data_IF_053403113474
#
_entry.id   IF_053403113474
#
_cell.length_a   1.000
_cell.length_b   1.000
_cell.length_c   1.000
_cell.angle_alpha   90.00
_cell.angle_beta   90.00
_cell.angle_gamma   90.00
#
_symmetry.space_group_name_H-M   'P 1'
#
loop_
_entity.id
_entity.type
_entity.pdbx_description
1 polymer ?
#
# COMPACT_ATOMS: atom_id res chain seq x y z
N UNK A 1 -5.40 -13.61 30.34
CA UNK A 1 -4.80 -14.73 28.84
C UNK A 1 -5.86 -14.99 28.12
N UNK A 2 -7.08 -15.58 28.56
CA UNK A 2 -8.60 -15.87 27.46
C UNK A 2 -9.48 -14.56 27.16
N UNK A 3 -9.12 -13.53 28.02
CA UNK A 3 -10.27 -11.95 27.09
C UNK A 3 -9.29 -11.69 25.89
N UNK A 4 -7.40 -11.50 26.01
CA UNK A 4 -7.27 -11.03 25.13
C UNK A 4 -7.37 -11.70 23.74
N UNK A 5 -7.30 -13.13 23.49
CA UNK A 5 -7.32 -14.42 22.77
C UNK A 5 -8.93 -13.89 22.24
N UNK A 6 -9.65 -13.58 22.51
CA UNK A 6 -10.84 -13.04 22.24
C UNK A 6 -11.15 -11.78 21.53
N UNK A 7 -10.94 -10.90 22.05
CA UNK A 7 -10.63 -10.21 21.03
C UNK A 7 -9.52 -10.02 19.74
N UNK A 8 -8.89 -10.46 19.68
CA UNK A 8 -8.27 -10.68 18.76
C UNK A 8 -8.90 -11.80 17.45
N UNK A 9 -9.33 -12.65 17.70
CA UNK A 9 -10.18 -13.44 16.78
C UNK A 9 -11.45 -12.49 16.45
N UNK A 10 -12.07 -11.88 17.39
CA UNK A 10 -13.65 -10.53 16.87
C UNK A 10 -12.62 -9.95 16.28
N UNK A 11 -11.44 -9.04 16.43
CA UNK A 11 -11.06 -8.10 15.32
C UNK A 11 -10.85 -8.97 13.99
N UNK A 12 -9.89 -10.41 13.86
CA UNK A 12 -10.00 -10.87 12.79
C UNK A 12 -11.03 -11.36 11.90
N UNK A 13 -12.21 -11.92 12.42
CA UNK A 13 -13.51 -12.35 12.46
C UNK A 13 -13.92 -10.36 11.32
N UNK A 14 -13.75 -9.70 12.30
CA UNK A 14 -14.39 -8.30 11.31
C UNK A 14 -13.44 -8.03 10.30
N UNK A 15 -12.27 -7.93 10.59
CA UNK A 15 -11.57 -7.28 9.70
C UNK A 15 -11.58 -8.42 7.68
N UNK A 16 -12.03 -9.72 8.35
CA UNK A 16 -12.52 -10.61 7.24
C UNK A 16 -13.65 -10.08 6.75
N UNK A 17 -14.44 -9.98 7.63
CA UNK A 17 -15.87 -9.51 6.79
C UNK A 17 -15.59 -8.11 6.02
N UNK A 18 -14.55 -6.62 6.93
CA UNK A 18 -14.89 -5.67 6.17
C UNK A 18 -14.29 -6.00 4.97
N UNK A 19 -12.91 -6.99 4.43
CA UNK A 19 -12.26 -7.51 2.84
C UNK A 19 -13.14 -7.61 2.03
N UNK A 20 -14.46 -8.55 2.38
CA UNK A 20 -14.84 -8.57 1.83
C UNK A 20 -16.00 -7.96 1.03
N UNK A 21 -16.46 -6.66 2.26
CA UNK A 21 -17.71 -5.54 2.15
C UNK A 21 -16.51 -5.11 0.95
N UNK A 22 -15.78 -4.43 1.33
CA UNK A 22 -14.67 -3.43 0.49
C UNK A 22 -14.39 -4.22 -0.95
N UNK A 23 -13.80 -4.99 -1.20
CA UNK A 23 -13.26 -5.96 -2.18
C UNK A 23 -15.04 -5.81 -3.05
N UNK A 24 -16.05 -6.43 -2.58
CA UNK A 24 -17.20 -6.28 -3.12
C UNK A 24 -17.73 -4.99 -3.71
N UNK A 25 -17.67 -3.54 -3.16
CA UNK A 25 -17.88 -2.44 -3.42
C UNK A 25 -17.21 -1.79 -4.46
N UNK A 26 -15.88 -2.42 -4.46
CA UNK A 26 -14.43 -1.78 -5.56
C UNK A 26 -15.09 -2.21 -6.62
N UNK A 27 -15.43 -3.62 -6.58
CA UNK A 27 -15.37 -4.63 -7.89
C UNK A 27 -16.85 -3.96 -8.63
N UNK A 28 -17.78 -3.52 -7.27
CA UNK A 28 -19.10 -3.25 -8.04
C UNK A 28 -18.90 -1.92 -8.89
N UNK A 29 -18.07 -0.97 -8.10
CA UNK A 29 -17.88 0.61 -8.71
C UNK A 29 -16.90 0.19 -10.10
N UNK A 30 -15.73 -0.60 -9.71
CA UNK A 30 -15.48 -0.67 -11.54
C UNK A 30 -16.24 -1.35 -12.65
N UNK A 31 -16.95 -2.56 -12.07
CA UNK A 31 -17.81 -2.53 -13.41
C UNK A 31 -19.23 -1.59 -13.72
N UNK A 32 -19.41 -1.09 -13.07
CA UNK A 32 -20.29 -0.09 -13.03
C UNK A 32 -19.95 0.91 -13.74
N UNK A 33 -18.73 1.74 -13.69
CA UNK A 33 -18.15 2.96 -14.23
C UNK A 33 -17.41 2.18 -15.64
N UNK A 34 -16.68 1.54 -15.69
CA UNK A 34 -16.13 1.14 -17.09
C UNK A 34 -17.09 0.41 -17.99
N UNK A 35 -18.59 0.20 -17.80
CA UNK A 35 -19.05 -0.61 -18.43
C UNK A 35 -20.56 -0.23 -18.75
N UNK A 36 -20.76 1.39 -18.04
CA UNK A 36 -21.82 1.80 -17.88
C UNK A 36 -21.75 3.27 -18.09
N UNK A 37 -22.38 4.15 -18.59
CA UNK A 37 -22.20 5.01 -18.46
C UNK A 37 -23.39 6.36 -17.48
N UNK A 38 -23.57 5.32 -16.50
CA UNK A 38 -24.62 6.19 -15.42
C UNK A 38 -23.86 7.35 -14.54
N UNK A 39 -24.34 8.56 -14.80
CA UNK A 39 -24.30 9.28 -13.73
C UNK A 39 -25.05 8.75 -12.73
N UNK A 40 -23.90 8.73 -12.07
CA UNK A 40 -24.00 8.05 -10.25
C UNK A 40 -23.78 8.96 -8.96
N UNK A 41 -23.09 10.12 -9.45
CA UNK A 41 -22.99 11.22 -8.22
C UNK A 41 -24.61 11.69 -7.98
N UNK A 42 -24.95 10.96 -7.19
CA UNK A 42 -26.80 11.48 -6.83
C UNK A 42 -26.89 12.16 -5.63
N UNK A 43 -25.90 12.58 -5.20
CA UNK A 43 -25.63 13.82 -4.10
C UNK A 43 -25.13 14.23 -4.28
N UNK A 44 -24.54 15.07 -5.76
CA UNK A 44 -23.76 16.19 -6.14
C UNK A 44 -22.92 15.89 -5.10
N UNK A 45 -21.88 15.51 -4.81
CA UNK A 45 -20.42 15.49 -3.76
C UNK A 45 -19.27 16.08 -4.75
N UNK A 46 -19.37 15.88 -5.76
CA UNK A 46 -18.56 16.74 -6.99
C UNK A 46 -18.49 18.28 -6.49
N UNK A 47 -19.57 18.75 -6.79
CA UNK A 47 -20.18 19.99 -6.06
C UNK A 47 -19.59 20.44 -4.68
N UNK A 48 -19.88 19.91 -4.08
CA UNK A 48 -19.43 19.95 -2.92
C UNK A 48 -18.64 19.86 -1.99
N UNK A 49 -17.59 18.85 -2.60
CA UNK A 49 -16.00 18.93 -2.79
C UNK A 49 -15.47 19.91 -3.06
N UNK A 50 -15.97 20.89 -4.21
CA UNK A 50 -14.97 21.76 -5.13
C UNK A 50 -13.96 20.76 -5.39
N UNK A 51 -13.88 19.35 -5.87
CA UNK A 51 -13.21 18.99 -6.55
C UNK A 51 -13.68 18.52 -8.30
N UNK A 52 -13.47 19.82 -8.81
CA UNK A 52 -13.63 19.50 -10.35
C UNK A 52 -12.67 20.68 -11.29
N UNK A 53 -12.28 20.38 -12.03
CA UNK A 53 -12.36 19.33 -12.91
C UNK A 53 -11.12 18.09 -13.06
N UNK A 54 -11.22 16.73 -12.83
CA UNK A 54 -10.12 15.85 -13.28
C UNK A 54 -10.48 14.55 -13.47
N UNK A 55 -11.22 14.21 -14.50
CA UNK A 55 -11.88 13.25 -14.87
C UNK A 55 -12.56 11.91 -13.67
N UNK A 56 -12.52 12.66 -12.44
CA UNK A 56 -12.89 11.71 -11.31
C UNK A 56 -14.54 11.56 -11.32
N UNK A 57 -14.88 10.84 -11.02
CA UNK A 57 -16.33 10.66 -10.58
C UNK A 57 -16.97 9.79 -9.39
N UNK A 58 -17.68 10.77 -8.44
CA UNK A 58 -18.62 10.32 -7.19
C UNK A 58 -19.40 9.55 -7.29
N UNK A 59 -19.57 8.09 -6.17
CA UNK A 59 -20.65 7.88 -5.91
C UNK A 59 -21.07 7.46 -4.23
N UNK A 60 -21.85 6.75 -3.56
CA UNK A 60 -22.19 7.09 -2.27
C UNK A 60 -20.81 5.42 -2.00
N UNK A 61 -20.36 5.35 -2.94
CA UNK A 61 -19.91 3.67 -2.60
C UNK A 61 -18.12 3.77 -2.54
N UNK A 62 -18.15 5.57 -3.00
CA UNK A 62 -16.69 5.93 -3.22
C UNK A 62 -15.99 6.74 -4.64
N UNK A 63 -14.63 6.71 -4.50
CA UNK A 63 -14.48 7.66 -6.24
C UNK A 63 -14.24 6.47 -6.61
N UNK A 64 -14.32 6.98 -8.28
CA UNK A 64 -13.71 6.28 -9.48
C UNK A 64 -12.69 7.08 -10.00
N UNK A 65 -11.72 7.39 -10.95
CA UNK A 65 -11.22 8.36 -11.90
C UNK A 65 -10.91 7.21 -13.49
N UNK A 66 -11.34 8.31 -14.52
CA UNK A 66 -11.45 7.30 -15.33
C UNK A 66 -9.24 8.17 -16.10
N UNK A 67 -8.44 6.78 -16.51
CA UNK A 67 -7.26 7.35 -16.94
C UNK A 67 -7.29 6.64 -18.26
N UNK A 68 -7.01 7.93 -19.49
CA UNK A 68 -6.23 7.10 -20.61
C UNK A 68 -5.30 6.51 -20.67
N UNK A 69 -5.25 5.60 -21.30
CA UNK A 69 -4.17 4.66 -22.02
C UNK A 69 -4.40 4.50 -23.11
N UNK A 70 -3.64 4.88 -23.83
CA UNK A 70 -3.63 5.39 -25.81
C UNK A 70 -4.99 5.20 -26.38
N UNK A 71 -5.32 4.25 -26.57
CA UNK A 71 -6.61 4.60 -27.09
C UNK A 71 -7.88 4.05 -26.44
N UNK A 72 -7.38 3.52 -25.07
CA UNK A 72 -8.60 2.88 -24.54
C UNK A 72 -8.74 3.63 -22.74
N UNK A 73 -9.47 3.58 -22.71
CA UNK A 73 -10.01 4.43 -21.29
C UNK A 73 -10.49 3.29 -20.32
N UNK A 74 -9.37 3.54 -18.95
CA UNK A 74 -9.83 2.45 -18.06
C UNK A 74 -10.08 2.93 -17.16
N UNK A 75 -10.95 2.57 -16.03
CA UNK A 75 -11.30 2.97 -14.90
C UNK A 75 -10.69 2.09 -13.84
N UNK A 76 -9.87 3.45 -13.09
CA UNK A 76 -9.52 3.27 -11.69
C UNK A 76 -10.25 3.47 -10.69
N UNK A 77 -10.64 2.32 -9.08
CA UNK A 77 -11.24 2.59 -8.30
C UNK A 77 -10.28 2.62 -7.08
N UNK A 78 -10.66 3.99 -6.19
CA UNK A 78 -10.15 4.67 -5.44
C UNK A 78 -11.24 3.98 -4.17
N UNK A 79 -12.25 3.78 -4.64
CA UNK A 79 -13.18 3.91 -3.29
C UNK A 79 -13.84 4.45 -2.43
N UNK A 80 -13.23 4.59 -0.78
CA UNK A 80 -13.19 5.58 0.33
C UNK A 80 -11.79 5.94 0.45
N UNK A 81 -10.91 5.67 -0.32
CA UNK A 81 -9.65 6.45 -0.39
C UNK A 81 -9.21 7.18 -1.02
N UNK A 82 -8.07 8.22 -0.60
CA UNK A 82 -8.00 9.41 -0.85
C UNK A 82 -6.84 8.76 -2.41
N UNK A 83 -6.32 7.79 -2.22
CA UNK A 83 -5.45 7.53 -3.68
C UNK A 83 -5.58 6.29 -3.84
N UNK A 84 -5.29 5.80 -5.11
CA UNK A 84 -5.57 4.02 -5.46
C UNK A 84 -3.95 3.29 -4.66
N UNK A 85 -3.39 4.30 -4.39
CA UNK A 85 -2.28 3.18 -4.04
C UNK A 85 -2.59 2.90 -2.34
N UNK A 86 -3.22 3.70 -1.99
CA UNK A 86 -3.67 3.55 -0.38
C UNK A 86 -5.05 2.41 -0.60
N UNK A 87 -5.65 2.64 -1.17
CA UNK A 87 -6.46 0.81 -1.68
C UNK A 87 -5.52 -0.45 -2.20
N UNK A 88 -4.70 -0.08 -2.91
CA UNK A 88 -3.62 -1.00 -3.02
C UNK A 88 -3.23 -1.56 -1.92
N UNK A 89 -2.46 -0.98 -0.77
CA UNK A 89 -1.83 -1.48 0.11
C UNK A 89 -2.80 -2.05 1.02
N UNK A 90 -4.36 -1.76 1.58
CA UNK A 90 -5.31 -2.68 1.96
C UNK A 90 -5.25 -3.61 1.91
N UNK A 91 -5.44 -3.55 -0.12
CA UNK A 91 -5.75 -4.91 -0.44
C UNK A 91 -4.66 -6.10 -0.54
N UNK A 92 -3.64 -5.36 -0.58
CA UNK A 92 -2.12 -6.16 -0.01
C UNK A 92 -1.87 -6.52 1.46
N UNK A 93 -1.98 -5.50 1.95
CA UNK A 93 -2.13 -6.40 3.67
C UNK A 93 -3.41 -7.58 3.66
N UNK A 94 -4.40 -7.35 2.89
CA UNK A 94 -5.27 -8.39 2.94
C UNK A 94 -4.87 -9.80 2.28
N UNK A 95 -4.03 -9.78 1.62
CA UNK A 95 -3.50 -10.97 0.71
C UNK A 95 -1.93 -11.46 2.02
N UNK A 96 -1.69 -10.96 2.44
CA UNK A 96 -0.51 -11.12 3.39
C UNK A 96 -1.32 -11.79 4.55
N UNK A 97 -2.16 -10.91 4.95
CA UNK A 97 -2.73 -11.80 6.37
C UNK A 97 -3.30 -13.05 5.84
N UNK A 98 -4.26 -12.77 4.91
CA UNK A 98 -4.55 -14.60 4.29
C UNK A 98 -2.65 -15.65 3.88
N UNK A 99 -1.58 -14.90 4.15
CA UNK A 99 -0.50 -15.95 4.08
C UNK A 99 -0.26 -16.18 5.78
N UNK A 100 -0.33 -15.30 6.46
CA UNK A 100 -0.47 -15.61 8.36
C UNK A 100 -1.24 -16.35 9.18
N UNK A 101 -2.53 -15.96 8.75
CA UNK A 101 -3.77 -16.45 9.32
C UNK A 101 -3.87 -18.48 9.62
N UNK A 102 -3.53 -18.79 8.46
CA UNK A 102 -4.14 -20.23 8.55
C UNK A 102 -5.40 -20.32 7.59
N UNK A 103 -5.97 -21.32 7.77
CA UNK A 103 -7.08 -21.95 7.01
C UNK A 103 -8.32 -21.02 7.53
N UNK A 104 -9.24 -20.58 7.30
CA UNK A 104 -10.83 -19.75 7.57
C UNK A 104 -11.58 -20.35 6.51
N UNK A 105 -13.59 -20.16 6.62
CA UNK A 105 -14.07 -20.40 6.25
C UNK A 105 -13.90 -19.40 4.77
N UNK A 106 -13.93 -19.86 3.30
CA UNK A 106 -13.89 -19.54 2.01
C UNK A 106 -12.64 -18.30 2.26
N UNK A 107 -11.88 -19.17 2.77
CA UNK A 107 -10.40 -18.07 2.34
C UNK A 107 -10.15 -18.11 0.92
N UNK A 108 -10.26 -19.14 -0.08
CA UNK A 108 -9.90 -19.29 -1.35
C UNK A 108 -10.90 -17.87 -2.17
N UNK A 109 -12.40 -17.71 -1.91
CA UNK A 109 -12.74 -16.49 -2.39
C UNK A 109 -12.30 -15.32 -1.46
N UNK A 110 -12.12 -15.02 -0.66
CA UNK A 110 -11.94 -13.95 0.08
C UNK A 110 -10.33 -13.40 -0.25
N UNK A 111 -9.66 -14.23 -1.09
CA UNK A 111 -7.97 -14.18 -1.31
C UNK A 111 -8.28 -13.35 -3.02
N UNK A 112 -9.38 -14.40 -3.77
CA UNK A 112 -9.60 -13.81 -5.43
C UNK A 112 -10.25 -12.69 -4.90
N UNK A 113 -11.31 -12.32 -4.50
CA UNK A 113 -12.18 -10.99 -3.77
C UNK A 113 -11.05 -10.21 -3.95
N UNK A 114 -9.84 -10.00 -3.25
CA UNK A 114 -8.98 -8.91 -2.90
C UNK A 114 -8.41 -8.86 -4.02
N UNK A 115 -7.78 -10.17 -4.53
CA UNK A 115 -7.04 -9.97 -5.51
C UNK A 115 -7.40 -9.16 -6.64
N UNK A 116 -8.28 -9.31 -7.00
CA UNK A 116 -9.44 -8.71 -7.89
C UNK A 116 -9.51 -7.22 -8.10
N UNK A 117 -10.29 -7.23 -6.58
CA UNK A 117 -10.89 -5.78 -5.81
C UNK A 117 -9.11 -4.79 -6.15
N UNK A 118 -7.89 -5.44 -5.85
CA UNK A 118 -6.86 -4.62 -5.86
C UNK A 118 -5.90 -4.34 -7.10
N UNK A 119 -6.63 -5.44 -8.03
CA UNK A 119 -6.08 -5.49 -9.73
C UNK A 119 -7.20 -3.85 -9.98
N UNK A 120 -8.36 -3.46 -10.18
CA UNK A 120 -8.97 -2.55 -10.29
C UNK A 120 -8.56 -1.57 -9.77
N UNK A 121 -7.62 -1.23 -8.66
CA UNK A 121 -7.13 -0.05 -8.15
C UNK A 121 -5.89 0.65 -9.08
N UNK A 122 -5.38 -0.23 -10.13
CA UNK A 122 -4.67 0.07 -11.08
C UNK A 122 -3.43 0.52 -10.45
N UNK A 123 -3.29 0.33 -9.15
CA UNK A 123 -1.73 0.68 -8.39
C UNK A 123 -0.51 0.06 -8.86
N UNK A 124 -0.06 0.58 -9.12
CA UNK A 124 1.73 -0.27 -9.57
C UNK A 124 2.14 -0.58 -8.48
N UNK A 125 2.19 0.41 -7.11
CA UNK A 125 2.67 -0.43 -5.52
C UNK A 125 1.86 -2.01 -5.78
N UNK A 126 0.44 -1.86 -5.73
CA UNK A 126 0.30 -3.25 -5.62
C UNK A 126 0.76 -3.99 -6.30
N UNK A 127 0.79 -4.13 -7.12
CA UNK A 127 1.45 -5.28 -8.41
C UNK A 127 2.71 -5.26 -8.28
N UNK A 128 3.72 -4.85 -7.83
CA UNK A 128 5.28 -4.60 -7.26
C UNK A 128 4.82 -5.84 -5.77
N UNK A 129 3.93 -5.32 -5.34
CA UNK A 129 3.80 -6.01 -3.87
C UNK A 129 3.22 -7.51 -4.32
N UNK A 130 2.40 -7.80 -5.69
CA UNK A 130 2.26 -9.30 -5.74
C UNK A 130 3.51 -10.38 -5.78
N UNK A 131 4.87 -9.88 -5.98
CA UNK A 131 6.15 -10.16 -6.40
C UNK A 131 6.38 -11.16 -4.82
N UNK A 132 6.93 -9.83 -3.81
CA UNK A 132 7.01 -11.05 -2.73
C UNK A 132 6.02 -11.77 -1.84
N UNK A 133 5.00 -11.74 -2.24
CA UNK A 133 3.80 -12.40 -1.50
C UNK A 133 3.48 -13.49 -2.36
N UNK A 134 3.75 -13.55 -3.83
CA UNK A 134 3.74 -14.55 -4.88
C UNK A 134 5.13 -15.94 -3.97
N UNK A 135 5.77 -15.40 -4.08
CA UNK A 135 7.32 -15.92 -3.48
C UNK A 135 7.06 -16.25 -1.73
N UNK A 136 6.19 -15.60 -1.40
CA UNK A 136 5.95 -16.17 0.19
C UNK A 136 5.03 -17.27 -0.18
N UNK A 137 4.07 -17.20 -0.95
CA UNK A 137 2.76 -18.29 -0.96
C UNK A 137 3.67 -19.86 -2.04
N UNK A 138 4.46 -19.46 -2.50
CA UNK A 138 4.65 -20.42 -3.75
C UNK A 138 5.99 -21.25 -3.62
N UNK A 139 6.88 -20.59 -2.65
CA UNK A 139 8.18 -21.18 -2.75
C UNK A 139 8.65 -21.35 -1.06
N UNK A 140 9.90 -22.38 -1.20
CA UNK A 140 10.56 -22.41 0.38
C UNK A 140 11.43 -21.73 0.50
N UNK A 141 11.97 -21.72 1.29
CA UNK A 141 12.35 -20.95 2.36
C UNK A 141 13.87 -20.22 1.27
N UNK A 142 14.73 -21.56 1.32
CA UNK A 142 15.76 -21.20 0.91
C UNK A 142 15.82 -20.30 -0.75
N UNK A 143 14.69 -20.59 -1.87
CA UNK A 143 14.34 -20.18 -3.10
C UNK A 143 13.71 -18.47 -2.35
N UNK A 144 13.10 -18.33 -1.46
CA UNK A 144 12.75 -17.20 -1.27
C UNK A 144 13.69 -15.85 -1.12
N UNK A 145 15.01 -16.45 -0.40
CA UNK A 145 16.59 -15.86 -0.10
C UNK A 145 17.24 -15.26 -1.19
N UNK A 146 16.96 -16.87 -2.32
CA UNK A 146 17.98 -16.34 -3.37
C UNK A 146 16.94 -15.35 -4.59
N UNK A 147 16.04 -15.64 -4.39
CA UNK A 147 14.85 -14.57 -5.17
C UNK A 147 15.16 -13.30 -5.03
N UNK A 148 15.35 -12.91 -3.34
CA UNK A 148 15.29 -11.66 -2.79
C UNK A 148 16.78 -10.87 -3.12
N UNK A 149 17.14 -11.67 -3.23
CA UNK A 149 19.21 -11.12 -3.27
C UNK A 149 19.59 -10.80 -5.06
N UNK A 150 18.82 -12.01 -5.91
CA UNK A 150 18.83 -11.31 -7.37
C UNK A 150 17.97 -10.51 -7.51
N UNK A 151 16.81 -10.15 -6.79
CA UNK A 151 16.21 -9.02 -7.28
C UNK A 151 16.41 -7.34 -6.50
N UNK A 152 17.66 -7.93 -5.56
CA UNK A 152 18.38 -7.02 -5.52
C UNK A 152 19.29 -6.37 -5.96
N UNK A 153 20.22 -7.67 -6.28
CA UNK A 153 21.28 -7.47 -7.50
C UNK A 153 20.50 -6.52 -9.11
N UNK A 154 19.50 -7.06 -9.36
CA UNK A 154 19.05 -6.59 -10.35
C UNK A 154 18.71 -4.89 -10.24
N UNK A 155 18.02 -4.62 -9.10
CA UNK A 155 17.81 -3.43 -8.68
C UNK A 155 19.22 -2.30 -8.36
N UNK A 156 20.21 -2.84 -8.14
CA UNK A 156 21.80 -2.67 -8.32
C UNK A 156 22.04 -1.73 -9.45
N UNK A 157 21.88 -3.02 -10.38
CA UNK A 157 22.15 -2.95 -11.81
C UNK A 157 21.50 -1.73 -12.46
N UNK A 158 20.27 -1.94 -12.10
CA UNK A 158 19.34 -0.78 -12.77
C UNK A 158 19.69 1.04 -11.94
N UNK A 159 20.19 0.78 -11.04
CA UNK A 159 20.98 1.45 -10.57
C UNK A 159 22.11 2.91 -11.09
N UNK A 160 23.14 1.52 -11.66
CA UNK A 160 23.98 1.52 -12.60
C UNK A 160 23.95 2.35 -13.64
N UNK A 161 22.41 1.32 -14.03
CA UNK A 161 22.14 1.60 -15.64
C UNK A 161 21.58 3.28 -16.17
N UNK A 162 21.16 3.59 -14.75
CA UNK A 162 19.92 4.88 -14.48
C UNK A 162 20.48 5.94 -15.16
N UNK A 163 21.64 6.55 -15.48
CA UNK A 163 22.28 7.64 -16.44
C UNK A 163 21.65 7.22 -18.41
N UNK A 164 22.42 5.92 -18.33
CA UNK A 164 22.03 5.68 -19.29
C UNK A 164 20.58 5.89 -19.66
N UNK A 165 19.46 5.19 -19.23
CA UNK A 165 18.19 4.74 -19.48
C UNK A 165 17.83 6.10 -19.30
N UNK A 166 18.31 7.31 -18.55
CA UNK A 166 18.04 8.95 -18.91
C UNK A 166 18.15 9.59 -19.98
N UNK A 167 19.73 9.09 -20.52
CA UNK A 167 19.49 9.74 -21.97
C UNK A 167 19.58 8.97 -23.43
N UNK A 168 18.33 8.00 -23.12
CA UNK A 168 17.60 7.46 -23.72
C UNK A 168 16.10 7.93 -23.66
N UNK A 169 16.15 8.81 -22.86
CA UNK A 169 14.35 9.48 -22.45
C UNK A 169 13.21 8.14 -22.09
N UNK A 170 13.62 7.13 -22.20
CA UNK A 170 13.25 6.18 -21.82
C UNK A 170 11.82 5.60 -20.35
N UNK A 171 12.78 6.83 -19.34
CA UNK A 171 11.82 7.18 -18.06
C UNK A 171 10.70 8.56 -18.17
N UNK A 172 11.01 8.97 -19.07
CA UNK A 172 10.14 10.23 -19.45
C UNK A 172 8.62 10.17 -19.77
N UNK A 173 8.62 8.82 -20.56
CA UNK A 173 7.62 8.58 -21.16
C UNK A 173 6.51 7.30 -20.31
N UNK A 174 6.84 7.32 -18.89
CA UNK A 174 6.21 6.86 -17.77
C UNK A 174 5.99 7.64 -16.40
N UNK A 175 5.40 7.30 -15.47
CA UNK A 175 5.32 8.14 -14.20
C UNK A 175 6.93 8.54 -13.50
N UNK A 176 7.88 8.06 -14.00
CA UNK A 176 8.73 7.94 -13.16
C UNK A 176 9.19 9.22 -13.96
N UNK A 177 9.23 10.09 -14.17
CA UNK A 177 9.31 11.50 -14.06
C UNK A 177 9.29 12.83 -13.29
N UNK A 178 7.64 12.33 -13.18
CA UNK A 178 7.08 13.53 -12.15
C UNK A 178 7.86 12.77 -10.88
N UNK A 179 7.60 11.15 -10.78
CA UNK A 179 8.60 11.22 -8.79
C UNK A 179 10.05 11.42 -8.96
N UNK A 180 10.60 10.83 -9.77
CA UNK A 180 11.84 12.18 -9.75
C UNK A 180 12.06 13.87 -9.51
N UNK A 181 11.31 14.26 -10.16
CA UNK A 181 10.90 15.55 -9.57
C UNK A 181 10.30 15.69 -8.20
N UNK A 182 9.50 15.03 -7.82
CA UNK A 182 9.80 15.00 -6.05
C UNK A 182 10.37 14.53 -5.32
N UNK A 183 10.96 13.63 -5.65
CA UNK A 183 12.07 13.17 -4.98
C UNK A 183 13.34 14.53 -4.83
N UNK A 184 13.28 14.87 -6.47
CA UNK A 184 14.42 16.56 -6.32
C UNK A 184 13.68 17.56 -5.39
N UNK A 185 12.82 17.77 -5.25
CA UNK A 185 12.24 18.41 -4.42
C UNK A 185 12.28 17.99 -3.27
N UNK A 186 12.00 17.09 -2.61
CA UNK A 186 12.42 17.11 -0.97
C UNK A 186 14.14 17.04 -0.84
N UNK A 187 14.95 16.45 -1.47
CA UNK A 187 16.54 16.61 -1.52
C UNK A 187 16.86 17.96 -1.27
N UNK A 188 16.38 18.85 -2.22
CA UNK A 188 16.68 20.49 -1.63
C UNK A 188 16.12 21.14 -0.42
N UNK A 189 15.09 20.43 -0.04
CA UNK A 189 14.58 21.02 1.50
C UNK A 189 15.07 20.75 2.26
N UNK A 190 15.72 18.94 2.49
CA UNK A 190 16.53 18.66 2.95
C UNK A 190 18.32 19.03 3.13
N UNK A 191 18.69 19.78 1.58
CA UNK A 191 20.37 20.50 1.22
C UNK A 191 19.94 21.64 2.25
N UNK A 192 19.30 22.66 2.21
CA UNK A 192 18.65 23.53 3.20
C UNK A 192 18.93 23.84 4.29
N UNK A 193 18.52 22.44 5.04
CA UNK A 193 17.81 21.93 6.41
C UNK A 193 18.56 22.76 7.31
N UNK A 194 18.20 23.32 8.20
CA UNK A 194 19.49 23.41 9.38
C UNK A 194 19.38 22.79 10.26
N UNK A 195 20.57 22.22 11.14
CA UNK A 195 20.54 20.58 12.07
C UNK A 195 19.72 20.27 13.09
N UNK A 196 18.95 21.70 13.56
CA UNK A 196 17.22 20.85 13.81
C UNK A 196 16.53 20.58 13.09
N UNK A 197 16.21 20.95 11.70
CA UNK A 197 15.32 20.86 11.33
C UNK A 197 15.67 19.46 10.48
N UNK A 198 16.85 19.02 10.11
CA UNK A 198 17.22 17.66 9.93
C UNK A 198 16.84 16.79 10.99
N UNK A 199 17.45 16.99 12.26
CA UNK A 199 16.40 15.95 13.18
C UNK A 199 15.35 15.81 13.76
N UNK A 200 14.64 17.11 13.68
CA UNK A 200 13.00 17.31 14.16
C UNK A 200 12.28 17.43 12.80
N UNK A 201 12.66 17.65 11.45
CA UNK A 201 11.60 18.16 10.44
C UNK A 201 11.54 19.45 10.31
N UNK A 202 10.50 20.12 9.96
CA UNK A 202 10.20 21.38 9.67
C UNK A 202 8.95 21.41 9.94
N UNK A 203 8.20 20.32 10.37
CA UNK A 203 6.39 20.43 11.10
C UNK A 203 5.67 19.30 10.22
N UNK A 204 4.70 19.37 10.73
CA UNK A 204 3.67 18.29 10.01
C UNK A 204 3.16 19.21 9.26
N UNK A 205 2.72 18.73 7.69
CA UNK A 205 2.03 19.78 6.83
C UNK A 205 2.94 20.56 5.93
N UNK A 206 4.66 20.72 6.39
CA UNK A 206 5.00 21.63 5.71
C UNK A 206 4.85 21.34 4.43
N UNK A 207 5.14 19.79 3.55
CA UNK A 207 4.45 20.28 2.18
C UNK A 207 3.37 20.17 1.51
N UNK A 208 2.60 21.09 2.27
CA UNK A 208 0.90 21.41 2.09
C UNK A 208 1.50 22.93 1.73
N UNK A 209 1.90 23.80 2.66
CA UNK A 209 3.05 25.45 3.28
C UNK A 209 3.76 25.19 2.20
N UNK A 210 4.52 24.41 1.49
CA UNK A 210 5.96 24.78 1.07
C UNK A 210 5.29 25.45 -0.85
N UNK A 211 4.27 25.02 -0.86
CA UNK A 211 3.98 25.27 -2.41
C UNK A 211 4.50 24.59 -3.69
N UNK A 212 4.75 23.45 -3.48
CA UNK A 212 5.33 22.59 -4.41
C UNK A 212 4.42 21.28 -4.46
N UNK A 213 4.79 20.18 -5.40
CA UNK A 213 4.10 19.19 -5.41
C UNK A 213 4.49 18.36 -4.36
N UNK A 214 3.35 17.41 -3.77
CA UNK A 214 3.74 16.68 -2.66
C UNK A 214 4.27 15.22 -3.19
N UNK A 215 5.74 15.20 -1.90
CA UNK A 215 6.64 14.40 -1.85
C UNK A 215 5.66 13.01 -1.99
N UNK A 216 5.69 12.44 -3.06
CA UNK A 216 5.56 11.35 -3.79
C UNK A 216 6.20 9.61 -2.47
N UNK A 217 7.17 9.72 -2.16
CA UNK A 217 7.75 8.98 -1.65
C UNK A 217 7.78 9.19 0.42
N UNK A 218 7.03 8.51 0.83
CA UNK A 218 6.69 8.10 2.51
C UNK A 218 7.80 8.77 3.60
N UNK A 219 9.05 7.92 3.01
CA UNK A 219 10.18 8.36 3.72
C UNK A 219 10.38 9.15 3.87
N UNK A 220 10.77 10.24 2.27
CA UNK A 220 10.88 11.51 2.63
C UNK A 220 9.93 12.40 3.27
N UNK A 221 8.46 12.34 3.05
CA UNK A 221 7.58 13.08 4.13
C UNK A 221 8.06 12.85 5.37
N UNK A 222 8.47 11.54 5.97
CA UNK A 222 8.45 11.37 7.18
C UNK A 222 9.87 12.41 7.54
N UNK A 223 10.96 12.58 6.79
CA UNK A 223 12.41 12.95 6.79
C UNK A 223 12.14 14.29 6.95
N UNK A 224 11.46 15.25 5.87
CA UNK A 224 11.25 16.16 5.66
C UNK A 224 10.06 17.04 6.91
N UNK A 225 8.97 16.59 7.37
CA UNK A 225 7.83 16.95 8.12
C UNK A 225 8.47 16.42 9.90
N UNK A 226 8.91 14.84 10.23
CA UNK A 226 9.15 14.67 11.54
C UNK A 226 10.84 14.29 11.59
N UNK A 227 11.71 14.65 10.68
CA UNK A 227 13.44 14.73 10.95
C UNK A 227 13.57 13.07 10.85
N UNK A 228 14.41 13.02 10.87
CA UNK A 228 15.47 11.95 11.42
C UNK A 228 14.95 10.99 12.47
N UNK A 229 14.08 11.48 13.58
CA UNK A 229 13.77 11.44 14.90
C UNK A 229 12.80 10.52 14.44
N UNK A 230 12.02 10.89 13.64
CA UNK A 230 10.21 10.67 13.01
C UNK A 230 10.43 9.33 12.55
N UNK A 231 11.59 9.54 11.38
CA UNK A 231 11.67 8.48 10.65
C UNK A 231 12.17 6.83 10.97
N UNK A 232 13.16 7.08 11.90
CA UNK A 232 13.65 5.74 12.41
C UNK A 232 12.12 5.50 13.56
N UNK A 233 11.80 6.55 14.23
CA UNK A 233 10.12 5.84 15.09
C UNK A 233 9.57 4.83 14.16
N UNK A 234 9.52 5.42 12.67
CA UNK A 234 8.49 4.89 12.22
C UNK A 234 8.75 3.49 11.60
N UNK A 235 10.70 3.44 11.81
CA UNK A 235 10.88 1.76 11.40
C UNK A 235 11.10 1.37 12.33
N UNK A 236 11.39 1.66 13.41
CA UNK A 236 10.97 0.61 14.73
C UNK A 236 9.77 0.32 14.95
N UNK A 237 8.94 1.18 14.58
CA UNK A 237 7.65 0.44 15.05
C UNK A 237 6.87 -0.61 14.03
N UNK A 238 7.16 -0.19 12.96
CA UNK A 238 7.66 -1.04 11.72
C UNK A 238 7.99 -2.77 12.31
N UNK A 239 9.50 -2.64 12.75
CA UNK A 239 10.25 -3.83 12.65
C UNK A 239 9.37 -4.47 13.84
N UNK A 240 9.24 -3.75 14.95
CA UNK A 240 8.55 -4.29 16.00
C UNK A 240 7.42 -4.79 16.11
N UNK A 241 6.33 -4.47 15.33
CA UNK A 241 5.29 -5.34 14.93
C UNK A 241 5.32 -6.18 14.04
N UNK A 242 6.34 -5.82 13.04
CA UNK A 242 6.49 -7.68 12.27
C UNK A 242 7.09 -8.55 12.45
N UNK A 243 7.83 -7.98 13.70
CA UNK A 243 9.27 -9.51 13.97
C UNK A 243 9.98 -9.91 12.57
N UNK A 244 9.67 -11.06 12.55
CA UNK A 244 10.64 -12.17 11.68
C UNK A 244 10.02 -11.99 10.61
N UNK A 245 8.94 -11.50 10.20
CA UNK A 245 8.37 -11.74 8.83
C UNK A 245 8.52 -10.90 7.83
N UNK A 246 9.69 -11.13 7.66
CA UNK A 246 10.60 -10.07 6.47
C UNK A 246 9.93 -10.07 5.52
N UNK A 247 9.28 -10.68 4.67
CA UNK A 247 8.14 -10.06 3.61
C UNK A 247 6.83 -9.40 3.76
N UNK A 248 6.81 -8.98 4.90
CA UNK A 248 5.82 -8.21 5.57
C UNK A 248 6.10 -6.80 5.80
N UNK A 249 7.45 -6.65 5.73
CA UNK A 249 8.56 -5.93 6.18
C UNK A 249 9.13 -5.17 5.11
N UNK A 250 9.43 -5.99 4.05
CA UNK A 250 9.42 -5.73 2.23
C UNK A 250 8.36 -4.89 1.53
N UNK A 251 7.20 -5.71 2.04
CA UNK A 251 6.06 -5.01 1.59
C UNK A 251 5.81 -3.39 2.10
N UNK A 252 5.87 -3.22 3.53
CA UNK A 252 5.98 -1.91 3.94
C UNK A 252 6.54 -1.22 3.76
N UNK A 253 8.09 -1.79 3.47
CA UNK A 253 9.35 -0.48 2.82
C UNK A 253 8.67 0.07 1.29
N UNK A 254 8.17 -1.52 0.16
CA UNK A 254 7.58 -1.01 -1.13
C UNK A 254 6.71 0.35 -1.00
N UNK A 255 5.82 0.29 -0.10
CA UNK A 255 4.61 1.06 -0.02
C UNK A 255 5.48 2.13 0.61
N UNK A 256 6.25 2.53 1.33
CA UNK A 256 6.97 3.75 2.23
C UNK A 256 7.80 4.36 1.05
N UNK A 257 8.27 3.69 -0.08
CA UNK A 257 8.53 4.18 -1.05
C UNK A 257 7.90 5.00 -2.22
N UNK A 258 6.31 4.54 -2.37
CA UNK A 258 5.42 5.03 -3.31
C UNK A 258 4.32 5.75 -2.05
N UNK A 259 4.06 5.93 -0.74
CA UNK A 259 3.02 6.96 -0.21
C UNK A 259 3.71 7.18 1.47
N UNK A 260 3.17 8.69 1.61
CA UNK A 260 3.36 8.36 3.37
C UNK A 260 2.16 7.34 3.92
N UNK A 261 2.23 6.29 3.63
CA UNK A 261 1.32 5.51 4.44
C UNK A 261 1.50 5.55 6.32
N UNK A 262 1.89 5.87 6.69
CA UNK A 262 2.27 6.01 8.38
C UNK A 262 1.18 7.09 8.60
N UNK A 263 1.03 7.99 7.86
CA UNK A 263 -0.09 9.09 8.19
C UNK A 263 -1.25 8.68 8.43
N UNK A 264 -1.34 7.71 8.07
CA UNK A 264 -3.01 7.03 7.88
C UNK A 264 -3.25 6.02 8.50
N UNK A 265 -4.32 6.10 9.21
CA UNK A 265 -4.87 5.07 10.68
C UNK A 265 -5.06 3.41 9.57
N UNK A 266 -5.34 3.26 9.00
CA UNK A 266 -5.48 2.05 8.13
C UNK A 266 -4.15 1.27 8.21
N UNK A 267 -2.88 2.32 8.14
CA UNK A 267 -1.22 1.19 7.79
C UNK A 267 -1.33 0.81 8.77
N UNK A 268 -1.54 1.68 10.54
CA UNK A 268 -1.44 1.01 11.47
C UNK A 268 -2.40 0.21 11.87
N UNK A 269 -3.43 -0.10 12.26
CA UNK A 269 -4.66 -1.11 12.17
C UNK A 269 -4.30 -2.47 11.12
N UNK A 270 -3.73 -2.14 9.94
CA UNK A 270 -3.35 -3.23 8.89
C UNK A 270 -1.93 -3.80 9.58
N UNK A 271 -1.03 -3.28 9.95
CA UNK A 271 -0.26 -3.80 11.09
C UNK A 271 -0.49 -4.77 12.26
N UNK A 272 -1.16 -3.91 12.76
CA UNK A 272 -2.29 -4.64 13.73
C UNK A 272 -2.40 -5.65 13.73
N UNK A 273 -3.29 -6.12 12.31
CA UNK A 273 -3.97 -7.45 11.63
C UNK A 273 -2.96 -8.46 11.46
N UNK A 274 -1.73 -8.09 10.77
CA UNK A 274 -0.67 -9.05 10.40
C UNK A 274 -0.22 -9.34 11.71
N UNK A 275 -0.40 -8.56 12.83
CA UNK A 275 0.14 -9.02 14.04
C UNK A 275 -0.70 -10.23 14.67
N UNK A 276 -2.00 -9.50 14.41
CA UNK A 276 -2.87 -10.49 15.01
C UNK A 276 -3.01 -11.75 14.16
N UNK A 277 -3.03 -11.56 12.64
CA UNK A 277 -3.12 -13.09 11.87
C UNK A 277 -2.29 -14.23 12.28
N UNK A 278 -0.73 -13.59 12.85
CA UNK A 278 -0.08 -14.28 12.19
C UNK A 278 0.48 -15.09 13.96
N UNK A 279 -0.36 -14.66 15.54
CA UNK A 279 -0.39 -15.91 16.53
C UNK A 279 -1.25 -16.26 16.30
N UNK A 280 -2.60 -16.20 15.79
CA UNK A 280 -3.37 -16.79 15.52
C UNK A 280 -2.74 -18.31 14.72
N UNK A 281 -2.23 -17.92 13.63
CA UNK A 281 -1.30 -18.80 12.72
C UNK A 281 -0.52 -20.27 13.65
N UNK A 282 0.20 -19.67 14.73
CA UNK A 282 1.17 -20.29 15.56
C UNK A 282 -0.03 -21.38 16.21
N UNK A 283 -0.69 -20.43 16.96
CA UNK A 283 -1.62 -21.25 18.35
C UNK A 283 -2.27 -22.59 17.05
N UNK A 284 -2.73 -22.39 15.38
CA UNK A 284 -3.00 -23.59 14.99
C UNK A 284 -2.29 -24.90 14.64
N UNK A 285 -0.77 -24.16 14.74
CA UNK A 285 -0.11 -25.23 14.06
C UNK A 285 0.26 -26.27 15.30
N UNK A 286 0.18 -25.53 16.85
CA UNK A 286 0.81 -26.38 17.98
C UNK A 286 -0.53 -26.94 18.40
N UNK A 287 -1.62 -26.90 18.20
CA UNK A 287 -3.19 -27.46 18.28
C UNK A 287 -2.56 -28.60 17.14
N UNK A 288 -2.14 -28.51 15.90
CA UNK A 288 -2.19 -29.63 15.32
C UNK A 288 -1.35 -31.00 15.11
N UNK A 289 -0.09 -30.40 15.78
CA UNK A 289 0.88 -30.80 16.45
C UNK A 289 0.74 -31.38 17.60
N UNK A 290 -0.17 -31.06 18.73
CA UNK A 290 -0.96 -31.82 19.96
C UNK A 290 -1.58 -32.91 19.33
N UNK A 291 -2.48 -32.55 18.43
CA UNK A 291 -3.79 -33.14 18.11
C UNK A 291 -3.19 -34.85 17.41
N UNK A 292 -2.01 -35.11 16.64
CA UNK A 292 -1.08 -35.82 15.79
C UNK A 292 0.29 -35.95 16.17
N UNK A 293 0.49 -36.43 17.79
CA UNK A 293 1.68 -36.80 17.96
C UNK A 293 2.36 -37.57 17.56
#
# INVERSE_FOLDING_TARGET
MKLEKVYQDLFLKMWVKLGYIASFVFLSLFFLNQFTSINTDIFNLESLLDLSPNNFKFHLMGITLNKIYGSSIITRVYGFFVEPQYAGFYFTMNLLIACYIGKFRNKKLWVLMNLLAGTVTFSSTFFLSLIPISVLAFTGNNFRFVFYLMLTIFSLFCIFEYENMKQMEILNLTSFGDREDRIRGALVVLEKATQPDFYFGHGVDFQNTFGGKPFSAGFFVALVERGLIGLLFVFIMIFCAIGKKYTAGIILLLYLLAAPLYVNYLFWISILAIWAGAERGKELREKRILANP
#
